data_IF_289081272577
#
_entry.id   IF_289081272577
#
_cell.length_a   1.000
_cell.length_b   1.000
_cell.length_c   1.000
_cell.angle_alpha   90.00
_cell.angle_beta   90.00
_cell.angle_gamma   90.00
#
_symmetry.space_group_name_H-M   'P 1'
#
loop_
_entity.id
_entity.type
_entity.pdbx_description
1 polymer ?
#
# COMPACT_ATOMS: atom_id res chain seq x y z
N UNK A 1 -16.67 -2.68 1.47
CA UNK A 1 -15.97 -3.68 -0.06
C UNK A 1 -16.80 -3.87 -1.20
N UNK A 2 -16.45 -4.04 -1.87
CA UNK A 2 -16.75 -4.19 -3.12
C UNK A 2 -16.91 -5.50 -3.61
N UNK A 3 -18.36 -6.38 -4.08
CA UNK A 3 -18.16 -7.97 -4.04
C UNK A 3 -18.08 -7.74 -5.84
N UNK A 4 -17.85 -9.06 -6.16
CA UNK A 4 -18.34 -9.51 -7.52
C UNK A 4 -17.94 -11.13 -8.23
N UNK A 5 -18.52 -11.58 -8.77
CA UNK A 5 -18.28 -12.84 -9.21
C UNK A 5 -17.75 -13.07 -10.59
N UNK A 6 -16.59 -13.91 -10.31
CA UNK A 6 -15.67 -14.13 -11.21
C UNK A 6 -15.77 -15.54 -11.35
N UNK A 7 -16.53 -16.06 -12.33
CA UNK A 7 -16.83 -17.52 -13.36
C UNK A 7 -17.25 -18.13 -11.88
N UNK A 8 -16.62 -19.20 -11.14
CA UNK A 8 -17.51 -19.87 -9.90
C UNK A 8 -17.31 -19.48 -8.95
N UNK A 9 -16.21 -18.24 -8.70
CA UNK A 9 -15.83 -17.72 -7.96
C UNK A 9 -16.63 -16.47 -7.13
N UNK A 10 -16.66 -16.02 -5.85
CA UNK A 10 -17.11 -14.87 -5.43
C UNK A 10 -15.49 -14.15 -5.23
N UNK A 11 -15.23 -12.90 -5.57
CA UNK A 11 -14.12 -12.24 -5.13
C UNK A 11 -14.80 -11.16 -3.91
N UNK A 12 -14.16 -10.74 -3.10
CA UNK A 12 -14.52 -9.42 -2.10
C UNK A 12 -13.41 -8.67 -2.09
N UNK A 13 -13.23 -7.36 -2.35
CA UNK A 13 -12.11 -6.00 -2.63
C UNK A 13 -12.62 -5.38 -1.47
N UNK A 14 -11.20 -5.10 -0.80
CA UNK A 14 -11.86 -4.17 0.73
C UNK A 14 -10.65 -3.23 -0.08
N UNK A 15 -11.32 -1.93 -0.60
CA UNK A 15 -11.04 -0.40 -0.99
C UNK A 15 -10.24 -0.01 0.18
N UNK A 16 -9.00 0.38 0.25
CA UNK A 16 -8.39 1.15 1.44
C UNK A 16 -7.94 2.29 1.12
N UNK A 17 -7.57 3.40 1.54
CA UNK A 17 -6.58 4.53 1.26
C UNK A 17 -4.84 4.01 2.46
N UNK A 18 -4.24 4.21 1.68
CA UNK A 18 -2.82 3.88 2.19
C UNK A 18 -2.08 4.57 3.62
N UNK A 19 -1.77 4.40 4.31
CA UNK A 19 -1.55 5.05 5.61
C UNK A 19 -1.91 5.28 6.64
N UNK A 20 -3.95 5.54 6.32
CA UNK A 20 -4.85 6.18 7.37
C UNK A 20 -5.12 5.29 8.37
N UNK A 21 -4.55 5.51 9.28
CA UNK A 21 -5.49 4.65 10.32
C UNK A 21 -6.76 4.13 10.71
N UNK A 22 -7.39 4.71 10.06
CA UNK A 22 -9.14 4.49 10.33
C UNK A 22 -9.10 3.30 9.08
N UNK A 23 -8.44 3.03 8.30
CA UNK A 23 -8.37 2.11 7.28
C UNK A 23 -8.32 1.06 7.73
N UNK A 24 -7.36 0.68 8.94
CA UNK A 24 -7.06 -0.56 9.88
C UNK A 24 -8.79 -0.94 10.23
N UNK A 25 -9.32 0.00 10.73
CA UNK A 25 -10.85 0.00 10.97
C UNK A 25 -11.80 -0.63 10.04
N UNK A 26 -11.57 -0.12 8.42
CA UNK A 26 -12.39 -0.84 7.61
C UNK A 26 -12.05 -2.05 7.38
N UNK A 27 -10.54 -2.37 7.09
CA UNK A 27 -10.09 -3.95 7.12
C UNK A 27 -11.04 -4.43 8.12
N UNK A 28 -10.68 -4.48 9.39
CA UNK A 28 -11.16 -5.49 10.23
C UNK A 28 -12.89 -5.44 10.43
N UNK A 29 -13.39 -4.69 9.92
CA UNK A 29 -15.11 -4.27 9.78
C UNK A 29 -15.70 -5.45 8.60
N UNK A 30 -14.69 -4.89 7.41
CA UNK A 30 -14.82 -5.89 6.24
C UNK A 30 -14.61 -7.49 5.94
N UNK A 31 -13.34 -7.49 6.47
CA UNK A 31 -12.62 -8.98 6.98
C UNK A 31 -13.84 -9.75 6.70
N UNK A 32 -13.72 -10.81 6.52
CA UNK A 32 -14.51 -12.06 6.22
C UNK A 32 -14.07 -13.25 5.72
N UNK A 33 -14.45 -14.57 6.40
CA UNK A 33 -13.82 -15.85 5.89
C UNK A 33 -14.06 -16.36 4.41
N UNK A 34 -12.95 -16.54 3.81
CA UNK A 34 -12.27 -16.93 2.45
C UNK A 34 -11.79 -18.45 1.72
N UNK A 35 -11.63 -19.30 1.10
CA UNK A 35 -11.04 -19.85 0.73
C UNK A 35 -9.36 -19.13 0.42
N UNK A 36 -9.97 -18.07 -0.21
CA UNK A 36 -8.06 -17.61 0.12
C UNK A 36 -7.83 -15.87 -0.15
N UNK A 37 -6.96 -15.31 0.74
CA UNK A 37 -6.49 -13.96 0.71
C UNK A 37 -5.67 -13.70 0.31
N UNK A 38 -5.72 -12.45 -0.14
CA UNK A 38 -4.78 -11.26 -1.46
C UNK A 38 -3.89 -10.08 -0.83
N UNK A 39 -3.11 -9.86 -1.56
CA UNK A 39 -2.85 -8.41 -0.85
C UNK A 39 -1.88 -7.73 -2.42
N UNK A 40 -2.32 -6.54 -2.16
CA UNK A 40 -1.77 -5.82 -3.29
C UNK A 40 -0.24 -5.28 -2.66
N UNK A 41 0.65 -6.61 -2.99
CA UNK A 41 2.09 -6.18 -1.52
C UNK A 41 3.42 -7.88 -2.53
N UNK A 42 4.27 -7.11 -2.96
CA UNK A 42 5.38 -8.45 -3.34
C UNK A 42 5.15 -9.30 -2.15
N UNK A 43 6.12 -10.89 -2.19
CA UNK A 43 6.15 -11.81 -1.10
C UNK A 43 6.87 -10.96 -0.22
N UNK A 44 7.92 -10.19 -0.37
CA UNK A 44 8.75 -9.74 0.24
C UNK A 44 8.45 -8.13 1.59
N UNK A 45 6.79 -7.97 0.39
CA UNK A 45 6.21 -6.64 1.38
C UNK A 45 5.63 -7.33 2.32
N UNK A 46 5.02 -8.49 2.10
CA UNK A 46 4.09 -9.06 3.18
C UNK A 46 4.92 -10.30 4.25
N UNK A 47 6.37 -10.66 3.72
CA UNK A 47 7.44 -11.05 5.15
C UNK A 47 7.85 -9.83 5.78
N UNK A 48 7.46 -8.73 5.01
CA UNK A 48 7.74 -7.31 6.28
C UNK A 48 7.22 -7.30 6.78
N UNK A 49 5.96 -7.02 6.60
CA UNK A 49 5.17 -7.17 7.50
C UNK A 49 4.45 -8.11 8.42
N UNK A 50 4.28 -9.37 8.41
CA UNK A 50 4.41 -10.08 8.86
C UNK A 50 5.64 -10.42 10.48
N UNK A 51 6.90 -10.01 10.05
CA UNK A 51 7.82 -9.75 10.76
C UNK A 51 8.09 -8.25 11.28
N UNK A 52 7.08 -7.56 11.27
CA UNK A 52 7.44 -5.79 11.75
C UNK A 52 7.93 -5.67 12.95
N UNK A 53 6.99 -6.36 14.04
CA UNK A 53 7.74 -6.54 15.52
C UNK A 53 8.68 -6.83 15.67
N UNK A 54 9.57 -7.53 14.95
CA UNK A 54 11.14 -8.03 15.03
C UNK A 54 11.98 -7.47 14.24
N UNK A 55 11.72 -6.39 13.50
CA UNK A 55 12.22 -5.27 12.52
C UNK A 55 12.94 -4.53 13.81
N UNK A 56 14.59 -4.06 13.78
CA UNK A 56 15.02 -3.37 14.97
C UNK A 56 15.54 -1.79 13.94
N UNK A 57 15.31 -2.14 12.46
CA UNK A 57 15.53 -0.89 11.95
C UNK A 57 14.66 -0.13 11.40
N UNK A 58 14.35 0.96 11.30
CA UNK A 58 13.21 2.28 10.75
C UNK A 58 13.36 1.72 9.37
N UNK A 59 12.02 1.44 9.25
CA UNK A 59 11.80 1.66 7.67
C UNK A 59 11.89 2.34 6.62
N UNK A 60 12.63 1.93 5.60
CA UNK A 60 13.27 2.46 4.82
C UNK A 60 12.10 3.20 3.76
N UNK A 61 11.77 4.49 4.04
CA UNK A 61 10.79 5.24 3.34
C UNK A 61 11.15 6.41 2.49
N UNK A 62 10.09 5.78 0.96
CA UNK A 62 10.59 6.84 0.01
C UNK A 62 10.21 7.90 0.24
N UNK A 63 10.96 9.44 -0.27
CA UNK A 63 10.75 10.77 -0.10
C UNK A 63 9.08 11.33 -0.59
N UNK A 64 9.00 10.23 -1.41
CA UNK A 64 7.83 10.48 -2.58
C UNK A 64 6.59 10.07 -1.38
N UNK A 65 6.52 8.47 -0.99
CA UNK A 65 5.73 8.16 0.33
C UNK A 65 5.65 9.10 1.79
N UNK A 66 6.79 9.65 1.80
CA UNK A 66 7.16 10.70 3.18
C UNK A 66 5.97 11.88 2.36
N UNK A 67 6.15 12.32 1.31
CA UNK A 67 5.16 13.57 0.79
C UNK A 67 3.90 13.19 0.57
N UNK A 68 3.23 12.01 0.72
CA UNK A 68 2.42 11.63 0.50
C UNK A 68 1.69 11.52 1.66
N UNK A 69 2.35 10.49 2.95
CA UNK A 69 1.79 10.54 4.16
C UNK A 69 1.58 12.09 4.52
N UNK A 70 2.68 13.20 4.20
CA UNK A 70 2.47 14.36 4.74
C UNK A 70 0.97 15.19 4.28
N UNK A 71 0.84 14.92 2.81
CA UNK A 71 -0.68 15.22 2.13
C UNK A 71 -1.51 14.48 3.11
N UNK A 72 -1.77 12.93 3.68
CA UNK A 72 -2.67 12.57 3.83
C UNK A 72 -2.65 12.84 5.50
N UNK A 73 -2.08 13.73 6.62
CA UNK A 73 -1.85 13.89 7.81
C UNK A 73 -3.37 14.82 7.81
N UNK A 74 -3.84 15.20 6.71
CA UNK A 74 -5.48 16.29 6.77
C UNK A 74 -6.32 15.96 6.95
N UNK A 75 -6.54 14.13 6.88
CA UNK A 75 -7.32 13.16 6.90
C UNK A 75 -7.48 12.79 7.97
N UNK A 76 -6.41 12.14 8.69
CA UNK A 76 -6.41 11.43 10.03
C UNK A 76 -5.24 11.24 10.45
N UNK A 77 -5.08 10.98 11.47
CA UNK A 77 -3.85 9.81 11.75
C UNK A 77 -2.62 8.99 10.77
N UNK A 78 -1.49 9.14 10.23
CA UNK A 78 -1.18 8.59 9.38
C UNK A 78 -0.15 7.91 10.38
N UNK A 79 0.13 6.17 9.82
CA UNK A 79 1.28 5.69 10.05
C UNK A 79 1.65 4.72 8.76
N UNK A 80 3.10 4.65 9.15
CA UNK A 80 4.30 3.82 8.31
C UNK A 80 4.89 2.57 9.20
N UNK A 81 4.92 1.59 8.56
CA UNK A 81 4.20 0.95 7.55
C UNK A 81 2.40 0.99 7.50
N UNK A 82 1.74 0.52 6.34
CA UNK A 82 0.01 1.07 6.39
C UNK A 82 -0.49 0.24 7.48
N UNK A 83 -1.10 0.70 8.05
CA UNK A 83 -2.23 0.37 8.90
C UNK A 83 -3.38 -0.33 8.76
N UNK A 84 -4.14 -0.40 7.54
CA UNK A 84 -4.78 -1.02 6.52
C UNK A 84 -3.99 -2.50 6.40
N UNK A 85 -2.83 -2.19 5.53
CA UNK A 85 -2.05 -3.71 5.12
C UNK A 85 -1.65 -4.55 6.09
N UNK A 86 -0.94 -4.34 7.34
CA UNK A 86 -0.56 -4.74 8.26
C UNK A 86 -1.63 -5.67 9.19
N UNK A 87 -2.66 -4.88 9.12
CA UNK A 87 -4.15 -5.51 9.47
C UNK A 87 -4.67 -6.48 8.97
N UNK A 88 -4.77 -6.57 7.92
CA UNK A 88 -5.05 -7.42 7.16
C UNK A 88 -4.13 -8.82 7.17
N UNK A 89 -2.88 -8.64 6.78
CA UNK A 89 -1.58 -10.04 7.32
C UNK A 89 -2.21 -10.61 8.26
N UNK A 90 -1.98 -9.72 9.56
CA UNK A 90 -2.64 -10.17 10.72
C UNK A 90 -3.19 -10.99 11.12
N UNK A 91 -4.75 -10.53 10.54
CA UNK A 91 -6.29 -11.25 10.53
C UNK A 91 -6.23 -12.48 9.62
N UNK A 92 -5.80 -12.39 8.48
CA UNK A 92 -5.18 -13.35 7.38
C UNK A 92 -4.46 -14.12 8.64
N UNK A 93 -3.40 -14.71 8.92
CA UNK A 93 -2.40 -15.05 9.67
C UNK A 93 -3.24 -15.85 11.14
N UNK A 94 -4.24 -15.14 11.77
CA UNK A 94 -4.99 -15.57 12.33
C UNK A 94 -6.40 -16.52 12.27
N UNK A 95 -6.42 -16.77 10.72
CA UNK A 95 -7.36 -18.01 10.07
C UNK A 95 -6.38 -19.09 10.41
N UNK A 96 -5.02 -18.87 9.96
CA UNK A 96 -4.56 -20.34 9.75
C UNK A 96 -3.84 -19.95 8.27
N UNK A 97 -4.35 -19.42 7.55
CA UNK A 97 -4.23 -19.33 5.86
C UNK A 97 -2.69 -18.54 5.70
N UNK A 98 -1.95 -18.39 4.18
CA UNK A 98 -1.23 -17.74 4.08
C UNK A 98 -1.95 -16.48 3.02
N UNK A 99 -0.98 -14.85 3.01
CA UNK A 99 -1.80 -14.10 2.20
C UNK A 99 -0.86 -14.37 0.64
N UNK A 100 -1.42 -13.82 -0.17
CA UNK A 100 -1.28 -14.61 -1.71
C UNK A 100 -0.44 -12.85 -2.04
N UNK A 101 0.43 -13.44 -2.64
CA UNK A 101 1.21 -11.50 -3.25
C UNK A 101 0.74 -11.29 -4.74
N UNK A 102 -0.32 -9.84 -4.90
CA UNK A 102 -0.77 -9.65 -5.89
C UNK A 102 0.21 -8.92 -6.80
N UNK A 103 1.58 -8.38 -6.09
CA UNK A 103 2.65 -7.73 -7.09
C UNK A 103 3.68 -8.25 -7.16
N UNK A 104 4.91 -7.66 -8.09
CA UNK A 104 5.94 -8.52 -8.34
C UNK A 104 6.74 -8.48 -7.68
N UNK A 105 7.89 -9.74 -7.08
CA UNK A 105 8.51 -9.68 -6.51
C UNK A 105 9.63 -8.50 -6.55
N UNK A 106 10.93 -8.23 -5.66
CA UNK A 106 11.64 -7.25 -5.70
C UNK A 106 12.53 -7.28 -7.06
N UNK A 107 13.05 -8.77 -6.64
CA UNK A 107 14.29 -8.88 -7.83
C UNK A 107 13.93 -9.06 -9.57
N UNK A 108 12.44 -9.26 -9.63
CA UNK A 108 11.40 -9.11 -11.13
C UNK A 108 11.33 -7.75 -10.97
N UNK A 109 10.84 -7.17 -10.32
CA UNK A 109 10.91 -5.36 -10.39
C UNK A 109 12.00 -4.80 -10.58
N UNK A 110 13.30 -5.31 -9.53
CA UNK A 110 14.64 -4.57 -10.07
C UNK A 110 15.16 -4.74 -11.35
N UNK A 111 15.18 -6.22 -12.12
CA UNK A 111 15.30 -6.25 -13.28
C UNK A 111 14.51 -5.60 -14.44
N UNK A 112 13.77 -5.75 -14.27
CA UNK A 112 12.61 -5.07 -15.68
C UNK A 112 13.08 -3.49 -15.28
N UNK A 113 13.13 -3.04 -14.24
CA UNK A 113 13.69 -1.62 -13.56
C UNK A 113 14.78 -1.40 -14.24
N UNK A 114 16.10 -2.12 -14.15
CA UNK A 114 17.37 -1.68 -14.42
C UNK A 114 16.93 -1.81 -16.21
N UNK A 115 16.52 -2.60 -16.78
CA UNK A 115 16.24 -2.75 -18.29
C UNK A 115 15.34 -1.93 -18.90
N UNK A 116 14.70 -0.90 -17.92
CA UNK A 116 13.63 -0.54 -19.27
C UNK A 116 13.61 1.34 -18.29
N UNK A 117 14.70 1.54 -17.89
CA UNK A 117 14.44 2.61 -17.01
C UNK A 117 16.06 3.67 -16.89
N UNK A 118 15.46 4.64 -17.74
CA UNK A 118 16.96 5.21 -17.96
C UNK A 118 17.92 6.25 -16.92
N UNK A 119 19.25 6.30 -16.76
CA UNK A 119 19.75 6.80 -15.68
C UNK A 119 19.57 8.13 -15.54
N UNK A 120 19.02 8.91 -16.28
CA UNK A 120 18.60 10.48 -15.84
C UNK A 120 17.02 10.12 -15.21
N UNK A 121 16.55 9.43 -15.34
CA UNK A 121 15.18 9.71 -14.37
C UNK A 121 15.18 9.19 -12.99
N UNK A 122 16.11 8.32 -12.51
CA UNK A 122 16.97 8.47 -11.01
C UNK A 122 17.20 9.80 -10.17
N UNK A 123 17.61 11.00 -11.20
CA UNK A 123 17.60 11.99 -11.13
C UNK A 123 16.33 13.13 -10.75
N UNK A 124 15.35 12.31 -11.47
CA UNK A 124 14.35 13.28 -11.55
C UNK A 124 13.48 13.03 -9.88
N UNK A 125 13.46 11.85 -9.91
CA UNK A 125 12.84 11.61 -8.49
C UNK A 125 12.57 12.47 -7.68
N UNK A 126 13.86 12.98 -7.26
CA UNK A 126 13.99 14.23 -5.72
C UNK A 126 12.94 15.43 -6.12
N UNK A 127 13.20 15.70 -7.65
CA UNK A 127 13.08 16.95 -8.17
C UNK A 127 11.08 16.82 -8.44
N UNK A 128 10.59 15.51 -8.77
CA UNK A 128 9.10 15.51 -8.38
C UNK A 128 8.40 15.21 -7.18
N UNK A 129 8.97 14.80 -6.27
CA UNK A 129 9.12 14.89 -4.71
C UNK A 129 9.07 16.32 -4.34
N UNK A 130 9.92 17.31 -4.16
CA UNK A 130 9.56 18.38 -4.49
C UNK A 130 8.70 19.23 -5.07
N UNK A 131 8.22 19.24 -6.23
CA UNK A 131 6.94 19.21 -6.92
C UNK A 131 6.04 19.07 -6.56
N UNK A 132 5.40 17.68 -5.92
CA UNK A 132 4.64 16.92 -5.13
C UNK A 132 4.42 17.49 -3.55
N UNK A 133 5.28 17.97 -3.13
CA UNK A 133 5.22 18.73 -1.67
C UNK A 133 5.14 19.97 -2.15
N UNK A 134 4.71 20.90 -3.09
CA UNK A 134 4.58 21.96 -3.31
C UNK A 134 3.10 22.51 -4.17
N UNK A 135 2.57 21.25 -4.13
CA UNK A 135 1.43 20.80 -5.49
C UNK A 135 0.06 20.97 -4.38
N UNK A 136 -0.73 21.67 -4.52
CA UNK A 136 -2.08 21.67 -3.54
C UNK A 136 -2.74 21.02 -4.76
N UNK A 137 -3.20 19.47 -3.75
CA UNK A 137 -3.89 18.38 -4.04
C UNK A 137 -5.45 19.08 -3.56
N UNK A 138 -6.54 19.39 -4.68
CA UNK A 138 -7.99 19.33 -4.30
C UNK A 138 -8.60 18.65 -4.02
N UNK A 139 -8.15 17.31 -3.55
CA UNK A 139 -8.79 16.22 -2.83
C UNK A 139 -9.80 16.53 -1.72
N UNK A 140 -10.96 16.82 -2.12
CA UNK A 140 -11.59 16.87 -0.89
C UNK A 140 -12.34 15.33 0.42
N UNK A 141 -11.73 14.07 -0.31
CA UNK A 141 -11.59 12.95 0.61
C UNK A 141 -10.30 12.24 0.22
N UNK A 142 -9.91 11.44 1.23
CA UNK A 142 -8.55 11.20 1.44
C UNK A 142 -8.54 10.00 0.06
N UNK A 143 -9.62 9.39 -0.72
CA UNK A 143 -9.36 8.85 -1.76
C UNK A 143 -9.08 9.63 -2.88
N UNK A 144 -9.76 10.74 -3.10
CA UNK A 144 -9.69 11.67 -4.18
C UNK A 144 -7.91 12.39 -4.04
N UNK A 145 -7.43 12.55 -3.15
CA UNK A 145 -6.23 12.60 -2.67
C UNK A 145 -4.82 11.46 -3.16
N UNK A 146 -5.48 10.31 -2.77
CA UNK A 146 -4.89 9.32 -3.43
C UNK A 146 -4.41 8.90 -5.39
N UNK A 147 -5.67 9.08 -5.85
CA UNK A 147 -6.09 8.80 -7.10
C UNK A 147 -5.25 10.23 -7.85
N UNK A 148 -5.34 11.73 -7.56
CA UNK A 148 -4.43 12.64 -7.85
C UNK A 148 -3.10 12.26 -7.54
N UNK A 149 -2.32 11.64 -6.66
CA UNK A 149 -1.04 11.13 -6.22
C UNK A 149 -0.56 10.31 -6.97
N UNK A 150 -1.68 9.32 -7.47
CA UNK A 150 -0.94 8.48 -8.16
C UNK A 150 -1.19 9.02 -10.24
N UNK A 151 -1.81 9.89 -10.39
CA UNK A 151 -1.91 10.42 -11.75
C UNK A 151 -0.63 11.47 -11.71
N UNK A 152 0.02 11.79 -10.95
CA UNK A 152 1.06 12.98 -10.53
C UNK A 152 2.38 12.51 -11.02
#
# INVERSE_FOLDING_TARGET
MISLDVGDCRVDIIPVVNGLVSEADTVRREFSEHDAYAAALSIEGIQCLKNRRNIQDVFDVSELDMVYAKHMERFGEVEIPSPAMYTFIDLVTETGNLCIPLDMNDSEFTDLYCDTVGALEFVKEHGIAKKGMKRIFDGSTPEKLAKQWDDF
#
